data_IF_206080787135
#
_entry.id   IF_206080787135
#
_cell.length_a   1.000
_cell.length_b   1.000
_cell.length_c   1.000
_cell.angle_alpha   90.00
_cell.angle_beta   90.00
_cell.angle_gamma   90.00
#
_symmetry.space_group_name_H-M   'P 1'
#
loop_
_entity.id
_entity.type
_entity.pdbx_description
1 polymer ?
#
# COMPACT_ATOMS: atom_id res chain seq x y z
N UNK A 1 2.27 15.65 29.90
CA UNK A 1 1.34 16.25 29.41
C UNK A 1 1.97 16.49 28.07
N UNK A 2 3.05 16.59 27.40
CA UNK A 2 3.46 17.13 26.21
C UNK A 2 3.30 15.75 25.19
N UNK A 3 3.73 14.49 26.16
CA UNK A 3 4.19 13.50 25.27
C UNK A 3 2.37 12.59 24.98
N UNK A 4 0.84 13.05 25.52
CA UNK A 4 0.26 12.31 25.43
C UNK A 4 -0.78 13.35 24.01
N UNK A 5 -0.37 14.23 24.18
CA UNK A 5 -1.08 15.74 23.14
C UNK A 5 -0.28 15.08 22.08
N UNK A 6 0.91 14.84 21.87
CA UNK A 6 1.45 14.19 20.24
C UNK A 6 1.06 12.97 19.70
N UNK A 7 1.14 12.09 21.07
CA UNK A 7 0.05 10.41 20.59
C UNK A 7 -1.01 10.85 20.19
N UNK A 8 -2.04 11.59 20.67
CA UNK A 8 -3.47 11.82 20.48
C UNK A 8 -2.83 12.00 18.81
N UNK A 9 -2.49 13.31 18.62
CA UNK A 9 -2.36 13.99 17.16
C UNK A 9 -1.91 12.77 16.44
N UNK A 10 -1.20 11.31 16.41
CA UNK A 10 -0.26 10.52 15.74
C UNK A 10 -1.19 9.51 15.06
N UNK A 11 -2.08 9.65 16.47
CA UNK A 11 -2.99 8.76 16.60
C UNK A 11 -4.07 9.13 15.52
N UNK A 12 -4.81 10.27 15.67
CA UNK A 12 -5.85 11.15 14.69
C UNK A 12 -5.12 11.42 13.18
N UNK A 13 -4.68 11.62 13.18
CA UNK A 13 -3.48 11.39 11.57
C UNK A 13 -3.65 10.05 10.72
N UNK A 14 -3.55 8.76 11.52
CA UNK A 14 -3.40 7.71 11.23
C UNK A 14 -5.05 7.37 10.76
N UNK A 15 -5.90 7.36 11.74
CA UNK A 15 -7.34 7.61 11.16
C UNK A 15 -7.87 8.08 10.57
N UNK A 16 -7.82 9.44 10.21
CA UNK A 16 -8.09 10.61 8.97
C UNK A 16 -7.33 9.96 7.91
N UNK A 17 -6.09 9.42 8.29
CA UNK A 17 -5.71 8.70 6.64
C UNK A 17 -6.07 7.09 6.12
N UNK A 18 -6.12 6.74 6.74
CA UNK A 18 -7.07 5.58 7.30
C UNK A 18 -8.43 5.11 6.27
N UNK A 19 -9.09 6.97 7.26
CA UNK A 19 -10.73 7.06 6.56
C UNK A 19 -10.13 7.29 5.00
N UNK A 20 -9.59 8.27 4.61
CA UNK A 20 -9.51 8.99 3.46
C UNK A 20 -9.21 7.52 2.23
N UNK A 21 -8.25 6.76 2.76
CA UNK A 21 -7.49 5.83 2.15
C UNK A 21 -8.56 4.63 1.69
N UNK A 22 -9.78 4.55 2.66
CA UNK A 22 -10.65 3.32 2.72
C UNK A 22 -11.76 4.43 1.39
N UNK A 23 -12.23 5.83 1.46
CA UNK A 23 -13.00 6.12 0.35
C UNK A 23 -12.51 6.36 -0.68
N UNK A 24 -11.29 6.43 -1.14
CA UNK A 24 -10.38 6.36 -2.57
C UNK A 24 -10.51 5.24 -2.71
N UNK A 25 -10.35 3.69 -1.79
CA UNK A 25 -10.27 2.22 -2.61
C UNK A 25 -12.04 1.77 -2.68
N UNK A 26 -12.97 2.70 -2.16
CA UNK A 26 -14.30 2.82 -2.54
C UNK A 26 -14.85 3.41 -3.87
N UNK A 27 -14.61 4.53 -4.23
CA UNK A 27 -14.58 5.48 -4.84
C UNK A 27 -13.52 4.86 -6.59
N UNK A 28 -12.50 4.23 -6.32
CA UNK A 28 -11.35 3.59 -7.59
C UNK A 28 -12.29 2.23 -7.63
N UNK A 29 -13.62 1.97 -6.89
CA UNK A 29 -13.67 0.25 -6.86
C UNK A 29 -14.08 -0.19 -8.53
N UNK A 30 -14.90 0.54 -8.82
CA UNK A 30 -15.65 -0.19 -10.08
C UNK A 30 -14.18 0.07 -11.40
N UNK A 31 -13.11 0.58 -10.77
CA UNK A 31 -12.25 0.76 -11.72
C UNK A 31 -11.45 -0.71 -11.74
N UNK A 32 -10.85 -1.30 -12.76
CA UNK A 32 -9.91 -2.60 -12.60
C UNK A 32 -8.43 -2.52 -12.24
N UNK A 33 -8.80 -2.61 -10.84
CA UNK A 33 -6.99 -2.84 -10.22
C UNK A 33 -6.32 -1.68 -10.58
N UNK A 34 -7.39 -0.11 -11.00
CA UNK A 34 -6.07 1.00 -10.79
C UNK A 34 -6.62 1.96 -9.67
N UNK A 35 -6.34 1.81 -8.63
CA UNK A 35 -6.64 2.82 -7.35
C UNK A 35 -4.93 3.19 -7.28
N UNK A 36 -5.22 4.15 -6.09
CA UNK A 36 -4.47 4.95 -5.52
C UNK A 36 -3.73 3.80 -4.16
N UNK A 37 -3.91 2.99 -3.73
CA UNK A 37 -3.80 2.45 -2.51
C UNK A 37 -2.71 2.08 -2.14
N UNK A 38 -1.51 1.50 -3.18
CA UNK A 38 -0.57 0.97 -2.65
C UNK A 38 0.18 2.47 -3.07
N UNK A 39 0.39 3.02 -3.69
CA UNK A 39 0.86 4.77 -3.50
C UNK A 39 0.87 5.65 -2.23
N UNK A 40 -0.30 5.22 -1.78
CA UNK A 40 -0.41 5.69 -0.09
C UNK A 40 0.28 4.76 0.93
N UNK A 41 0.42 4.23 0.53
CA UNK A 41 0.93 2.46 1.66
C UNK A 41 2.17 3.05 1.32
N UNK A 42 2.92 3.35 0.21
CA UNK A 42 4.54 3.55 0.29
C UNK A 42 4.85 4.63 0.75
N UNK A 43 4.29 5.37 0.37
CA UNK A 43 4.55 7.04 0.69
C UNK A 43 4.36 7.41 2.38
N UNK A 44 3.12 6.71 3.13
CA UNK A 44 3.62 6.72 4.18
C UNK A 44 4.44 6.46 5.00
N UNK A 45 5.80 5.54 4.63
CA UNK A 45 6.80 4.64 4.91
C UNK A 45 7.43 5.51 5.36
N UNK A 46 7.65 7.03 3.95
CA UNK A 46 8.63 8.34 4.09
C UNK A 46 8.21 8.86 5.57
N UNK A 47 7.08 9.00 5.93
CA UNK A 47 6.95 10.14 6.83
C UNK A 47 6.38 9.40 7.93
N UNK A 48 5.87 7.71 8.53
CA UNK A 48 5.86 7.38 9.72
C UNK A 48 6.74 6.10 10.03
N UNK A 49 6.29 5.77 11.32
CA UNK A 49 7.45 4.77 11.42
C UNK A 49 6.41 3.23 10.62
N UNK A 50 7.51 2.12 10.29
CA UNK A 50 6.70 0.87 9.96
C UNK A 50 5.25 0.21 10.37
N UNK A 51 5.58 -0.02 12.05
CA UNK A 51 4.43 -0.17 13.03
C UNK A 51 3.48 0.39 12.64
N UNK A 52 3.52 2.05 12.61
CA UNK A 52 2.16 3.01 12.14
C UNK A 52 1.58 2.91 10.88
N UNK A 53 2.81 2.61 9.48
CA UNK A 53 2.14 1.83 8.68
C UNK A 53 1.40 0.74 8.51
N UNK A 54 2.05 -0.45 8.77
CA UNK A 54 1.03 -1.44 8.70
C UNK A 54 -0.24 -1.28 10.14
N UNK A 55 0.04 -0.44 10.70
CA UNK A 55 -1.61 -0.21 11.31
C UNK A 55 -2.68 0.10 10.94
N UNK A 56 -1.85 1.38 10.03
CA UNK A 56 -2.52 2.22 8.66
C UNK A 56 -3.19 1.35 7.71
N UNK A 57 -2.27 0.52 7.34
CA UNK A 57 -2.75 -0.65 5.96
C UNK A 57 -3.27 -1.60 6.64
N UNK A 58 -3.77 -1.97 7.63
CA UNK A 58 -4.70 -2.66 8.45
C UNK A 58 -6.12 -2.37 8.76
N UNK A 59 -6.06 -1.41 9.44
CA UNK A 59 -6.93 -0.84 9.17
C UNK A 59 -8.12 -0.42 7.54
N UNK A 60 -7.24 0.21 6.93
CA UNK A 60 -7.31 0.28 5.55
C UNK A 60 -8.25 -0.99 4.78
N UNK A 61 -7.10 -2.50 5.02
CA UNK A 61 -7.67 -3.59 4.63
C UNK A 61 -9.08 -3.58 4.95
N UNK A 62 -8.73 -4.19 6.25
CA UNK A 62 -9.91 -4.77 7.27
C UNK A 62 -11.07 -3.72 6.96
N UNK A 63 -10.72 -2.32 7.45
CA UNK A 63 -12.21 -1.55 7.17
C UNK A 63 -13.13 -1.72 5.52
N UNK A 64 -11.75 -1.57 4.96
CA UNK A 64 -12.83 -1.93 3.40
C UNK A 64 -13.35 -3.20 3.01
N UNK A 65 -12.55 -4.04 3.97
CA UNK A 65 -13.33 -6.01 3.24
C UNK A 65 -14.36 -5.23 4.23
N UNK A 66 -14.78 -4.86 5.12
CA UNK A 66 -16.31 -4.81 5.54
C UNK A 66 -17.22 -4.42 4.93
N UNK A 67 -16.84 -3.53 3.67
CA UNK A 67 -17.76 -2.97 2.59
C UNK A 67 -17.64 -4.01 1.38
N UNK A 68 -16.45 -4.48 0.65
CA UNK A 68 -16.45 -5.16 -0.55
C UNK A 68 -16.20 -6.57 -0.23
N UNK A 69 -16.86 -7.58 1.16
CA UNK A 69 -16.78 -8.56 1.53
C UNK A 69 -15.67 -9.11 1.93
N UNK A 70 -15.70 -9.31 3.28
CA UNK A 70 -14.67 -9.94 4.74
C UNK A 70 -14.19 -11.09 4.41
N UNK A 71 -13.04 -11.62 4.47
CA UNK A 71 -12.93 -13.35 4.39
C UNK A 71 -11.10 -13.54 4.48
N UNK A 72 -10.67 -14.64 4.06
CA UNK A 72 -9.54 -14.84 3.70
C UNK A 72 -8.57 -14.07 2.81
N UNK A 73 -9.01 -13.73 1.68
CA UNK A 73 -8.51 -12.41 0.84
C UNK A 73 -8.06 -11.12 1.58
N UNK A 74 -8.89 -10.95 2.33
CA UNK A 74 -8.28 -10.22 3.42
C UNK A 74 -7.45 -9.96 3.84
N UNK A 75 -6.77 -11.23 4.43
CA UNK A 75 -5.76 -11.57 5.14
C UNK A 75 -4.63 -11.85 4.38
N UNK A 76 -4.92 -12.21 3.24
CA UNK A 76 -3.86 -11.99 2.06
C UNK A 76 -3.40 -11.00 1.64
N UNK A 77 -4.18 -10.26 1.57
CA UNK A 77 -4.01 -8.95 1.04
C UNK A 77 -3.38 -8.28 2.22
N UNK A 78 -3.66 -8.15 3.39
CA UNK A 78 -2.83 -7.89 4.69
C UNK A 78 -1.30 -8.36 4.37
N UNK A 79 -1.38 -9.91 4.51
CA UNK A 79 0.50 -10.07 4.71
C UNK A 79 1.07 -9.80 3.09
N UNK A 80 0.66 -9.73 2.26
CA UNK A 80 1.23 -9.33 1.08
C UNK A 80 1.50 -7.90 1.01
N UNK A 81 0.99 -7.22 1.70
CA UNK A 81 1.10 -5.38 1.85
C UNK A 81 2.61 -5.18 2.88
N UNK A 82 1.85 -6.15 3.93
CA UNK A 82 3.34 -6.05 4.95
C UNK A 82 3.82 -6.49 4.38
N UNK A 83 4.55 -7.21 3.23
CA UNK A 83 5.35 -7.81 2.96
C UNK A 83 6.44 -6.88 1.85
N UNK A 84 5.72 -6.10 0.97
CA UNK A 84 6.26 -5.42 0.26
C UNK A 84 6.69 -4.12 1.25
N UNK A 85 5.91 -3.40 2.21
CA UNK A 85 6.29 -2.99 3.16
C UNK A 85 7.76 -2.28 3.77
N UNK A 86 7.38 -4.25 4.32
CA UNK A 86 8.77 -4.29 4.92
C UNK A 86 10.27 -4.20 3.23
N UNK A 87 10.25 -4.46 2.71
CA UNK A 87 10.96 -4.90 1.76
C UNK A 87 11.32 -3.05 1.37
N UNK A 88 9.96 -2.02 0.99
CA UNK A 88 10.59 -1.00 0.92
C UNK A 88 11.12 0.02 1.85
N UNK A 89 10.82 -0.21 3.15
CA UNK A 89 11.23 0.72 4.48
C UNK A 89 12.73 -0.73 4.46
N UNK A 90 12.96 -1.16 3.97
CA UNK A 90 14.39 -1.72 4.39
C UNK A 90 15.41 -1.19 3.42
N UNK A 91 14.86 -1.54 2.18
CA UNK A 91 15.79 -1.29 1.21
C UNK A 91 15.74 -0.21 0.10
N UNK A 92 14.66 0.79 0.14
CA UNK A 92 14.28 1.93 -0.41
C UNK A 92 14.05 3.10 0.53
N UNK A 93 13.47 3.21 1.74
CA UNK A 93 13.06 3.72 2.69
C UNK A 93 14.44 5.19 3.49
N UNK A 94 15.85 3.94 3.47
CA UNK A 94 16.84 4.85 3.98
C UNK A 94 17.45 5.39 3.15
N UNK A 95 17.51 5.77 1.52
CA UNK A 95 17.79 6.30 0.01
C UNK A 95 16.53 7.63 -0.10
N UNK A 96 15.36 7.23 0.30
CA UNK A 96 14.55 8.36 0.69
C UNK A 96 14.45 9.45 1.63
N UNK A 97 14.85 8.91 2.91
CA UNK A 97 15.68 9.91 3.68
C UNK A 97 16.29 10.93 3.70
N UNK A 98 17.77 9.98 2.45
CA UNK A 98 18.50 11.06 2.54
C UNK A 98 18.57 11.84 0.94
N UNK A 99 17.58 11.54 0.76
CA UNK A 99 16.77 12.38 -0.70
C UNK A 99 17.80 12.18 -1.75
N UNK A 100 18.53 10.88 -2.12
CA UNK A 100 19.41 10.15 -2.58
C UNK A 100 18.68 9.63 -4.15
N UNK A 101 17.55 9.62 -4.25
CA UNK A 101 16.49 9.24 -4.76
C UNK A 101 15.25 10.12 -5.54
N UNK A 102 15.45 10.56 -6.91
CA UNK A 102 14.38 11.40 -7.36
C UNK A 102 12.80 10.63 -7.35
N UNK A 103 11.69 11.70 -7.21
CA UNK A 103 10.40 11.03 -7.15
C UNK A 103 10.00 9.96 -8.39
N UNK A 104 10.43 10.65 -9.42
CA UNK A 104 10.34 9.18 -10.50
C UNK A 104 10.64 8.40 -10.47
N UNK A 105 12.18 7.88 -9.80
CA UNK A 105 12.42 6.53 -9.83
C UNK A 105 11.85 6.12 -8.69
N UNK A 106 11.70 6.59 -7.27
CA UNK A 106 10.83 6.24 -6.31
C UNK A 106 9.57 5.53 -7.13
N UNK A 107 8.77 5.92 -7.83
CA UNK A 107 7.28 5.56 -8.51
C UNK A 107 7.77 4.96 -9.16
N UNK A 108 8.82 4.67 -10.20
CA UNK A 108 8.94 3.27 -10.66
C UNK A 108 8.89 2.29 -9.57
N UNK A 109 9.85 2.44 -8.96
CA UNK A 109 10.65 1.23 -7.93
C UNK A 109 9.23 0.56 -7.47
N UNK A 110 8.15 2.02 -6.63
CA UNK A 110 7.01 1.23 -6.22
C UNK A 110 6.27 0.95 -7.01
N UNK A 111 6.02 0.59 -8.45
CA UNK A 111 4.91 0.34 -9.71
C UNK A 111 6.13 -1.39 -9.55
N UNK A 112 7.56 -1.60 -9.68
CA UNK A 112 8.02 -2.83 -9.68
C UNK A 112 7.17 -3.62 -8.43
N UNK A 113 8.00 -2.96 -7.21
CA UNK A 113 7.10 -3.90 -6.05
C UNK A 113 5.72 -4.21 -5.81
N UNK A 114 4.73 -3.47 -6.76
CA UNK A 114 3.49 -4.40 -7.35
C UNK A 114 3.79 -5.21 -7.94
N UNK A 115 4.53 -6.01 -8.57
CA UNK A 115 4.76 -7.41 -9.41
C UNK A 115 4.79 -8.07 -8.08
N UNK A 116 5.64 -7.89 -6.95
CA UNK A 116 6.02 -8.51 -5.94
C UNK A 116 4.60 -8.69 -5.32
N UNK A 117 4.11 -7.98 -5.03
CA UNK A 117 2.51 -8.36 -4.67
C UNK A 117 1.80 -9.02 -5.13
N UNK A 118 1.25 -8.74 -6.57
CA UNK A 118 1.07 -9.62 -7.53
C UNK A 118 1.33 -11.25 -7.07
N UNK A 119 2.36 -11.63 -6.93
CA UNK A 119 3.54 -12.32 -6.92
C UNK A 119 2.52 -13.50 -5.71
N UNK A 120 2.99 -12.82 -4.70
CA UNK A 120 2.90 -12.97 -3.03
C UNK A 120 1.33 -12.99 -2.87
N UNK A 121 0.38 -12.42 -3.67
CA UNK A 121 -1.13 -12.56 -3.07
C UNK A 121 -1.77 -13.85 -4.00
N UNK A 122 -0.95 -14.32 -4.96
CA UNK A 122 -1.31 -15.03 -6.08
C UNK A 122 -0.89 -16.69 -5.72
N UNK A 123 0.32 -16.11 -5.14
CA UNK A 123 0.59 -17.48 -3.89
C UNK A 123 0.10 -18.05 -3.39
N UNK A 124 0.07 -16.89 -2.17
CA UNK A 124 -1.25 -17.16 -0.93
C UNK A 124 -2.37 -17.84 -1.17
N UNK A 125 -3.49 -17.24 -2.83
CA UNK A 125 -4.55 -17.54 -3.17
C UNK A 125 -4.55 -19.08 -3.64
N UNK A 126 -3.38 -19.00 -4.60
CA UNK A 126 -3.17 -20.68 -5.10
C UNK A 126 -2.94 -21.79 -4.27
N UNK A 127 -2.70 -21.57 -2.82
CA UNK A 127 -2.75 -22.09 -1.90
C UNK A 127 -3.90 -22.89 -1.34
N UNK A 128 -4.31 -21.75 -0.93
CA UNK A 128 -5.74 -21.47 -0.07
C UNK A 128 -7.20 -22.29 -1.16
N UNK A 129 -6.93 -22.29 -2.68
CA UNK A 129 -7.83 -23.07 -3.60
C UNK A 129 -7.01 -24.40 -4.24
N UNK A 130 -5.87 -24.91 -3.72
CA UNK A 130 -5.06 -25.71 -3.85
C UNK A 130 -4.78 -25.65 -5.65
N UNK A 131 -4.69 -25.10 -6.25
CA UNK A 131 -3.84 -24.77 -7.59
C UNK A 131 -2.93 -24.39 -7.63
N UNK A 132 -1.78 -24.28 -9.30
CA UNK A 132 -0.62 -23.91 -9.66
C UNK A 132 -0.80 -22.60 -8.98
N UNK A 133 0.22 -22.15 -8.08
CA UNK A 133 0.84 -20.51 -8.01
C UNK A 133 0.99 -19.75 -9.24
N UNK A 134 1.98 -20.86 -10.18
CA UNK A 134 2.54 -20.03 -11.09
C UNK A 134 1.24 -19.64 -12.30
N UNK A 135 0.02 -20.67 -12.55
CA UNK A 135 -0.87 -20.04 -13.48
C UNK A 135 -1.54 -19.27 -12.87
N UNK A 136 -2.48 -19.40 -11.52
CA UNK A 136 -2.71 -17.86 -10.79
C UNK A 136 -1.98 -16.82 -11.03
N UNK A 137 -0.70 -16.68 -11.35
CA UNK A 137 0.23 -15.65 -11.14
C UNK A 137 0.23 -14.77 -12.55
N UNK A 138 0.18 -15.83 -13.38
CA UNK A 138 0.40 -15.60 -14.81
C UNK A 138 -1.28 -14.91 -15.33
N UNK A 139 -2.42 -15.80 -15.43
CA UNK A 139 -3.74 -15.01 -15.33
C UNK A 139 -3.61 -13.41 -14.61
N UNK A 140 -3.07 -13.21 -13.43
CA UNK A 140 -2.87 -11.90 -12.84
C UNK A 140 -2.44 -10.63 -13.20
N UNK A 141 -1.35 -10.96 -14.28
CA UNK A 141 -0.26 -10.13 -14.99
C UNK A 141 -1.31 -9.17 -15.48
N UNK A 142 -1.94 -9.19 -15.99
CA UNK A 142 -2.73 -7.92 -16.67
C UNK A 142 -3.67 -6.81 -15.47
N UNK A 143 -3.95 -7.04 -14.59
CA UNK A 143 -4.37 -6.39 -13.50
C UNK A 143 -2.72 -6.24 -12.37
N UNK A 144 -2.00 -7.45 -12.24
CA UNK A 144 -0.80 -6.59 -11.48
C UNK A 144 -0.25 -5.45 -12.41
N UNK A 145 -0.48 -5.39 -13.96
CA UNK A 145 0.05 -4.06 -14.87
C UNK A 145 -0.64 -3.14 -15.00
N UNK A 146 -1.57 -3.47 -14.81
CA UNK A 146 -2.87 -1.78 -14.72
C UNK A 146 -2.60 -1.49 -13.03
N UNK A 147 -2.63 -2.42 -11.97
CA UNK A 147 -2.33 -1.85 -10.34
C UNK A 147 -0.76 -1.01 -10.25
N UNK A 148 0.57 -1.70 -11.19
CA UNK A 148 1.52 -0.97 -11.16
C UNK A 148 1.82 0.27 -12.18
N UNK A 149 0.81 0.31 -13.29
CA UNK A 149 0.68 1.58 -13.85
C UNK A 149 0.08 2.72 -13.09
N UNK A 150 -1.16 2.78 -12.17
CA UNK A 150 -1.85 3.43 -11.37
C UNK A 150 -1.08 3.81 -10.29
N UNK A 151 -0.07 2.52 -9.82
CA UNK A 151 1.09 3.03 -8.61
C UNK A 151 2.12 3.90 -9.12
N UNK A 152 2.43 4.01 -10.17
CA UNK A 152 3.40 4.93 -10.77
C UNK A 152 2.53 6.27 -11.24
N UNK A 153 2.01 6.33 -11.62
CA UNK A 153 0.66 7.14 -11.95
C UNK A 153 0.78 8.53 -10.64
N UNK A 154 -0.26 7.88 -9.90
CA UNK A 154 -0.51 8.10 -8.26
C UNK A 154 0.46 8.62 -7.10
N UNK A 155 1.97 7.75 -7.01
CA UNK A 155 2.92 8.19 -6.57
C UNK A 155 3.34 9.61 -6.27
N UNK A 156 4.03 9.99 -7.27
CA UNK A 156 4.39 11.55 -7.33
C UNK A 156 3.36 12.31 -6.35
N UNK A 157 2.15 12.15 -6.82
CA UNK A 157 0.73 12.95 -6.86
C UNK A 157 0.87 12.67 -5.38
N UNK A 158 0.71 11.85 -4.62
CA UNK A 158 0.90 12.04 -3.23
C UNK A 158 1.65 12.25 -2.34
N UNK A 159 2.96 11.87 -2.47
CA UNK A 159 3.94 12.50 -2.24
C UNK A 159 3.98 14.17 -2.33
N UNK A 160 4.22 14.62 -3.50
CA UNK A 160 3.79 16.16 -2.99
C UNK A 160 2.69 16.35 -2.33
N UNK A 161 1.86 15.92 -1.87
CA UNK A 161 0.85 16.13 -0.97
C UNK A 161 0.79 15.88 0.02
N UNK A 162 2.12 14.71 0.46
CA UNK A 162 2.13 14.56 1.55
C UNK A 162 3.71 15.44 1.84
N UNK A 163 4.55 15.99 1.08
CA UNK A 163 5.62 16.89 1.28
C UNK A 163 5.04 18.17 2.26
N UNK A 164 3.56 18.57 1.64
CA UNK A 164 3.29 19.84 2.20
C UNK A 164 2.42 19.89 3.52
N UNK A 165 2.33 18.79 4.36
CA UNK A 165 1.68 18.74 5.49
C UNK A 165 2.55 18.09 6.74
N UNK A 166 4.03 17.68 5.57
CA UNK A 166 4.78 16.78 7.01
C UNK A 166 6.59 17.23 6.99
N UNK A 167 6.36 18.13 5.73
CA UNK A 167 7.99 18.51 5.65
C UNK A 167 7.34 20.67 5.45
#
# INVERSE_FOLDING_TARGET
MHDKSEKVRRVSQLVVLSSLTIVLRVVFGPLPNIKPLTAIFLVVLSYFSLLESWILMILVMVGSGLLFGFGTVVLWQVLSFAFIQFIWWLAIGPFIKKENIPVWLQSLLAGILVFLYGLTISFLSATQFGTSPIVFWINGLVFDSLHAASTVLFYPIIDYIFRRFYK
#
